data_IF_007319121149
#
_entry.id   IF_007319121149
#
_cell.length_a   1.000
_cell.length_b   1.000
_cell.length_c   1.000
_cell.angle_alpha   90.00
_cell.angle_beta   90.00
_cell.angle_gamma   90.00
#
_symmetry.space_group_name_H-M   'P 1'
#
loop_
_entity.id
_entity.type
_entity.pdbx_description
1 polymer ?
2 non-polymer ?
3 non-polymer ?
4 water ?
#
# COMPACT_ATOMS: atom_id res chain seq x y z
N UNK A 32 -36.08 -25.18 -5.59
CA UNK A 32 -34.99 -24.82 -6.51
C UNK A 32 -33.67 -24.57 -5.75
N UNK A 33 -32.92 -23.52 -6.14
CA UNK A 33 -31.69 -23.11 -5.46
C UNK A 33 -32.13 -22.16 -4.39
N UNK A 34 -33.37 -21.76 -4.44
CA UNK A 34 -33.89 -20.90 -3.39
C UNK A 34 -33.48 -21.46 -2.01
N UNK A 35 -33.20 -22.77 -1.93
CA UNK A 35 -32.72 -23.42 -0.70
C UNK A 35 -31.35 -22.91 -0.31
N UNK A 36 -30.53 -22.70 -1.33
CA UNK A 36 -29.15 -22.29 -1.08
C UNK A 36 -29.09 -20.82 -0.67
N UNK A 37 -29.87 -19.97 -1.33
CA UNK A 37 -29.99 -18.59 -0.89
C UNK A 37 -30.38 -18.52 0.58
N UNK A 38 -31.39 -19.31 0.97
CA UNK A 38 -31.88 -19.26 2.34
C UNK A 38 -30.80 -19.66 3.35
N UNK A 39 -30.05 -20.71 3.06
CA UNK A 39 -28.99 -21.08 4.00
C UNK A 39 -27.91 -19.99 4.07
N UNK A 40 -27.63 -19.33 2.95
CA UNK A 40 -26.58 -18.30 2.97
C UNK A 40 -27.04 -17.04 3.68
N UNK A 41 -28.33 -16.68 3.53
CA UNK A 41 -28.87 -15.57 4.30
C UNK A 41 -28.77 -15.84 5.79
N UNK A 42 -29.06 -17.07 6.21
CA UNK A 42 -28.97 -17.43 7.63
C UNK A 42 -27.55 -17.22 8.15
N UNK A 43 -26.55 -17.63 7.38
CA UNK A 43 -25.17 -17.42 7.79
C UNK A 43 -24.80 -15.95 7.83
N UNK A 44 -25.35 -15.13 6.90
CA UNK A 44 -25.10 -13.69 6.97
C UNK A 44 -25.68 -13.12 8.27
N UNK A 45 -26.95 -13.41 8.54
CA UNK A 45 -27.57 -12.93 9.77
C UNK A 45 -26.77 -13.39 10.98
N UNK A 46 -26.41 -14.67 11.01
CA UNK A 46 -25.64 -15.20 12.13
C UNK A 46 -24.31 -14.47 12.28
N UNK A 47 -23.64 -14.17 11.16
CA UNK A 47 -22.35 -13.50 11.27
C UNK A 47 -22.52 -12.04 11.67
N UNK A 48 -23.60 -11.39 11.22
CA UNK A 48 -23.85 -10.01 11.61
C UNK A 48 -24.07 -9.92 13.11
N UNK A 49 -25.00 -10.74 13.62
CA UNK A 49 -25.22 -10.84 15.07
C UNK A 49 -23.90 -11.04 15.82
N UNK A 50 -23.03 -11.96 15.37
CA UNK A 50 -21.73 -12.10 16.02
C UNK A 50 -20.94 -10.79 15.97
N UNK A 51 -20.81 -10.20 14.78
CA UNK A 51 -20.06 -8.96 14.65
C UNK A 51 -20.67 -7.83 15.48
N UNK A 52 -22.01 -7.71 15.47
CA UNK A 52 -22.65 -6.62 16.20
C UNK A 52 -22.66 -6.79 17.73
N UNK A 53 -22.04 -7.84 18.29
CA UNK A 53 -21.93 -7.98 19.75
C UNK A 53 -20.52 -8.35 20.18
N UNK A 54 -19.55 -8.27 19.29
CA UNK A 54 -18.18 -8.33 19.69
C UNK A 54 -17.68 -6.97 20.14
N UNK A 55 -16.55 -6.98 20.83
CA UNK A 55 -15.94 -5.73 21.26
C UNK A 55 -14.88 -5.33 20.24
N UNK A 56 -14.03 -4.37 20.60
CA UNK A 56 -13.00 -3.91 19.70
C UNK A 56 -11.82 -4.84 19.50
N UNK A 57 -11.83 -6.00 20.15
CA UNK A 57 -10.74 -6.97 20.00
C UNK A 57 -10.56 -7.41 18.55
N UNK A 60 -11.10 -4.25 12.76
CA UNK A 60 -10.25 -5.21 12.07
C UNK A 60 -10.52 -6.64 12.56
N UNK A 61 -11.70 -6.84 13.12
CA UNK A 61 -12.08 -8.09 13.78
C UNK A 61 -12.02 -9.28 12.83
N UNK A 62 -11.95 -10.48 13.41
CA UNK A 62 -12.22 -11.69 12.65
C UNK A 62 -13.70 -11.83 12.35
N UNK A 63 -14.56 -11.36 13.26
CA UNK A 63 -16.00 -11.40 13.01
C UNK A 63 -16.38 -10.54 11.82
N UNK A 64 -15.75 -9.36 11.71
CA UNK A 64 -16.01 -8.46 10.60
C UNK A 64 -15.66 -9.09 9.26
N UNK A 65 -14.55 -9.85 9.20
CA UNK A 65 -14.18 -10.45 7.92
C UNK A 65 -15.08 -11.65 7.61
N UNK A 66 -15.48 -12.40 8.64
CA UNK A 66 -16.41 -13.50 8.39
C UNK A 66 -17.72 -12.99 7.82
N UNK A 67 -18.22 -11.85 8.32
CA UNK A 67 -19.48 -11.31 7.82
C UNK A 67 -19.35 -10.88 6.37
N UNK A 68 -18.20 -10.30 6.00
CA UNK A 68 -17.90 -10.01 4.60
C UNK A 68 -17.89 -11.29 3.79
N UNK A 69 -17.19 -12.32 4.29
CA UNK A 69 -17.13 -13.59 3.60
C UNK A 69 -18.53 -14.13 3.30
N UNK A 70 -19.40 -14.15 4.32
CA UNK A 70 -20.76 -14.69 4.14
C UNK A 70 -21.60 -13.81 3.22
N UNK A 71 -21.44 -12.48 3.30
CA UNK A 71 -22.08 -11.60 2.32
C UNK A 71 -21.66 -11.95 0.91
N UNK A 72 -20.36 -12.18 0.73
CA UNK A 72 -19.85 -12.53 -0.59
C UNK A 72 -20.40 -13.85 -1.08
N UNK A 73 -20.47 -14.87 -0.20
CA UNK A 73 -21.08 -16.14 -0.58
C UNK A 73 -22.51 -15.94 -1.07
N UNK A 74 -23.27 -15.10 -0.37
CA UNK A 74 -24.68 -14.93 -0.70
C UNK A 74 -24.85 -14.41 -2.12
N UNK A 75 -24.07 -13.38 -2.50
CA UNK A 75 -24.06 -12.92 -3.88
C UNK A 75 -23.75 -14.06 -4.84
N UNK A 76 -22.64 -14.75 -4.62
CA UNK A 76 -22.24 -15.81 -5.53
C UNK A 76 -23.33 -16.88 -5.66
N UNK A 77 -23.96 -17.25 -4.53
CA UNK A 77 -25.02 -18.24 -4.57
C UNK A 77 -26.24 -17.72 -5.34
N UNK A 78 -26.60 -16.44 -5.13
CA UNK A 78 -27.68 -15.82 -5.89
C UNK A 78 -27.39 -15.90 -7.39
N UNK A 79 -26.15 -15.63 -7.80
CA UNK A 79 -25.85 -15.61 -9.22
C UNK A 79 -25.73 -17.02 -9.79
N UNK A 80 -25.30 -17.99 -8.99
CA UNK A 80 -25.03 -19.31 -9.52
C UNK A 80 -23.64 -19.40 -10.14
N UNK A 81 -23.05 -20.60 -10.10
CA UNK A 81 -21.60 -20.72 -10.43
C UNK A 81 -21.19 -20.16 -11.78
N UNK A 82 -21.90 -20.49 -12.85
CA UNK A 82 -21.48 -20.07 -14.20
C UNK A 82 -21.65 -18.56 -14.35
N UNK A 83 -22.82 -17.95 -14.10
CA UNK A 83 -22.89 -16.48 -14.18
C UNK A 83 -21.96 -15.74 -13.25
N UNK A 84 -21.56 -16.33 -12.13
CA UNK A 84 -20.63 -15.64 -11.25
C UNK A 84 -19.23 -15.58 -11.86
N UNK A 85 -18.93 -16.44 -12.82
CA UNK A 85 -17.62 -16.39 -13.43
C UNK A 85 -17.49 -15.22 -14.38
N UNK A 86 -18.60 -14.54 -14.71
CA UNK A 86 -18.61 -13.31 -15.49
C UNK A 86 -18.24 -12.09 -14.66
N UNK A 87 -18.03 -12.24 -13.36
CA UNK A 87 -17.76 -11.07 -12.55
C UNK A 87 -16.34 -10.53 -12.77
N UNK A 88 -15.43 -11.31 -13.37
CA UNK A 88 -14.16 -10.74 -13.85
C UNK A 88 -14.37 -9.68 -14.93
N UNK A 89 -15.29 -9.89 -15.87
CA UNK A 89 -15.52 -8.86 -16.89
C UNK A 89 -16.25 -7.65 -16.33
N UNK A 90 -17.22 -7.85 -15.42
CA UNK A 90 -17.83 -6.71 -14.74
C UNK A 90 -16.80 -5.94 -13.95
N UNK A 91 -15.89 -6.64 -13.28
CA UNK A 91 -14.93 -5.96 -12.42
C UNK A 91 -13.98 -5.12 -13.24
N UNK A 92 -13.53 -5.66 -14.37
CA UNK A 92 -12.54 -4.98 -15.20
C UNK A 92 -13.13 -3.68 -15.74
N UNK A 93 -14.35 -3.73 -16.30
CA UNK A 93 -14.94 -2.49 -16.85
C UNK A 93 -15.21 -1.49 -15.74
N UNK A 94 -15.56 -1.95 -14.54
CA UNK A 94 -15.82 -1.03 -13.45
C UNK A 94 -14.55 -0.27 -13.08
N UNK A 95 -13.42 -0.99 -12.92
CA UNK A 95 -12.14 -0.32 -12.65
C UNK A 95 -11.80 0.64 -13.78
N UNK A 96 -12.04 0.22 -15.02
CA UNK A 96 -11.66 1.02 -16.17
C UNK A 96 -12.48 2.30 -16.21
N UNK A 97 -13.74 2.19 -15.81
CA UNK A 97 -14.65 3.33 -15.81
C UNK A 97 -14.36 4.30 -14.65
N UNK A 98 -14.12 3.77 -13.44
CA UNK A 98 -13.67 4.60 -12.33
C UNK A 98 -12.41 5.39 -12.69
N UNK A 99 -11.40 4.69 -13.23
CA UNK A 99 -10.15 5.34 -13.62
C UNK A 99 -10.41 6.47 -14.62
N UNK A 100 -11.21 6.21 -15.65
CA UNK A 100 -11.49 7.24 -16.65
C UNK A 100 -12.25 8.41 -16.03
N UNK A 101 -13.30 8.12 -15.25
CA UNK A 101 -14.10 9.19 -14.67
C UNK A 101 -13.27 10.04 -13.71
N UNK A 102 -12.42 9.41 -12.91
CA UNK A 102 -11.56 10.17 -12.01
C UNK A 102 -10.56 11.02 -12.81
N UNK A 103 -9.90 10.42 -13.80
CA UNK A 103 -8.88 11.16 -14.55
C UNK A 103 -9.51 12.31 -15.35
N UNK A 104 -10.72 12.13 -15.86
CA UNK A 104 -11.37 13.20 -16.61
C UNK A 104 -12.06 14.23 -15.72
N UNK A 105 -11.90 14.17 -14.40
CA UNK A 105 -12.47 15.19 -13.54
C UNK A 105 -13.96 15.09 -13.27
N UNK A 106 -14.58 13.96 -13.55
CA UNK A 106 -16.00 13.81 -13.24
C UNK A 106 -16.24 13.82 -11.72
N UNK A 107 -15.36 13.19 -10.93
CA UNK A 107 -15.54 13.20 -9.47
C UNK A 107 -15.49 14.63 -8.92
N UNK A 108 -14.54 15.45 -9.42
CA UNK A 108 -14.40 16.84 -8.95
C UNK A 108 -15.50 17.76 -9.51
N UNK A 109 -16.04 17.45 -10.67
CA UNK A 109 -17.13 18.28 -11.17
C UNK A 109 -18.45 17.99 -10.45
N UNK A 110 -18.53 16.85 -9.75
CA UNK A 110 -19.89 16.59 -9.28
C UNK A 110 -20.06 17.13 -7.86
N UNK A 111 -21.23 17.71 -7.60
CA UNK A 111 -21.52 18.31 -6.28
C UNK A 111 -21.28 17.34 -5.14
N UNK A 112 -20.27 17.63 -4.32
CA UNK A 112 -20.06 16.90 -3.08
C UNK A 112 -21.28 17.08 -2.20
N UNK A 113 -21.88 15.96 -1.78
CA UNK A 113 -23.01 15.98 -0.87
C UNK A 113 -24.28 15.32 -1.38
N UNK A 114 -24.31 14.76 -2.59
CA UNK A 114 -25.46 14.01 -3.05
C UNK A 114 -26.40 14.77 -3.97
N UNK A 115 -26.14 16.04 -4.21
CA UNK A 115 -26.91 16.81 -5.17
C UNK A 115 -26.67 16.28 -6.58
N UNK A 116 -27.74 16.16 -7.35
CA UNK A 116 -27.71 15.55 -8.68
C UNK A 116 -27.07 16.49 -9.72
N UNK A 117 -26.64 15.90 -10.85
CA UNK A 117 -26.08 16.64 -11.98
C UNK A 117 -26.23 15.78 -13.23
N UNK A 118 -26.55 16.42 -14.36
CA UNK A 118 -26.86 15.68 -15.57
C UNK A 118 -25.60 15.31 -16.34
N UNK A 119 -25.74 14.30 -17.19
CA UNK A 119 -24.69 13.98 -18.15
C UNK A 119 -24.19 15.23 -18.86
N UNK A 120 -25.12 16.05 -19.37
CA UNK A 120 -24.75 17.23 -20.14
C UNK A 120 -23.95 18.21 -19.29
N UNK A 121 -24.42 18.48 -18.07
CA UNK A 121 -23.67 19.34 -17.15
C UNK A 121 -22.27 18.80 -16.93
N UNK A 122 -22.17 17.52 -16.55
CA UNK A 122 -20.85 16.90 -16.33
C UNK A 122 -20.02 17.00 -17.59
N UNK A 123 -20.63 16.70 -18.73
CA UNK A 123 -19.87 16.74 -19.98
C UNK A 123 -19.35 18.15 -20.26
N UNK A 124 -20.15 19.16 -19.92
CA UNK A 124 -19.75 20.55 -20.16
C UNK A 124 -18.56 20.94 -19.31
N UNK A 125 -18.57 20.57 -18.02
CA UNK A 125 -17.52 21.02 -17.12
C UNK A 125 -16.22 20.25 -17.24
N UNK A 126 -16.21 19.07 -17.88
CA UNK A 126 -14.98 18.28 -17.96
C UNK A 126 -14.48 18.11 -19.38
N UNK A 127 -15.32 18.34 -20.39
CA UNK A 127 -14.96 18.01 -21.74
C UNK A 127 -14.94 16.53 -22.06
N UNK A 128 -15.41 15.68 -21.16
CA UNK A 128 -15.58 14.27 -21.49
C UNK A 128 -16.80 14.13 -22.38
N UNK A 129 -16.65 13.41 -23.48
CA UNK A 129 -17.77 13.18 -24.39
C UNK A 129 -18.98 12.64 -23.63
N UNK A 130 -20.09 13.40 -23.71
CA UNK A 130 -21.34 13.03 -23.07
C UNK A 130 -21.77 11.60 -23.41
N UNK A 131 -21.41 11.11 -24.59
CA UNK A 131 -21.78 9.77 -24.97
C UNK A 131 -20.94 8.73 -24.24
N UNK A 132 -19.63 8.97 -24.15
CA UNK A 132 -18.77 8.10 -23.36
C UNK A 132 -19.17 8.14 -21.90
N UNK A 133 -19.43 9.34 -21.38
CA UNK A 133 -19.78 9.50 -19.97
C UNK A 133 -21.01 8.67 -19.62
N UNK A 134 -22.06 8.75 -20.45
CA UNK A 134 -23.26 7.98 -20.15
C UNK A 134 -22.93 6.49 -20.11
N UNK A 135 -22.22 6.00 -21.12
CA UNK A 135 -21.83 4.59 -21.14
C UNK A 135 -21.00 4.22 -19.91
N UNK A 136 -20.01 5.05 -19.56
CA UNK A 136 -19.17 4.75 -18.42
C UNK A 136 -19.97 4.72 -17.12
N UNK A 137 -20.98 5.60 -16.98
CA UNK A 137 -21.73 5.67 -15.73
C UNK A 137 -22.51 4.39 -15.47
N UNK A 138 -22.84 3.63 -16.52
CA UNK A 138 -23.55 2.37 -16.33
C UNK A 138 -22.74 1.34 -15.53
N UNK A 139 -21.42 1.51 -15.42
CA UNK A 139 -20.63 0.56 -14.63
C UNK A 139 -20.47 0.99 -13.17
N UNK A 140 -20.86 2.21 -12.79
CA UNK A 140 -20.58 2.69 -11.44
C UNK A 140 -21.85 3.18 -10.76
N UNK A 141 -23.02 2.89 -11.34
CA UNK A 141 -24.28 3.21 -10.67
C UNK A 141 -25.04 1.97 -10.19
N UNK A 142 -25.08 0.85 -10.95
CA UNK A 142 -25.97 -0.27 -10.54
C UNK A 142 -25.69 -0.77 -9.14
N UNK A 143 -24.42 -1.07 -8.88
CA UNK A 143 -23.87 -1.20 -7.55
C UNK A 143 -22.80 -0.18 -7.27
N UNK A 144 -22.16 0.39 -8.34
CA UNK A 144 -20.92 1.16 -8.25
C UNK A 144 -21.10 2.28 -7.27
N UNK A 145 -20.03 3.02 -6.93
CA UNK A 145 -20.14 3.99 -5.82
C UNK A 145 -21.01 5.22 -6.11
N UNK A 146 -21.51 5.40 -7.35
CA UNK A 146 -22.32 6.56 -7.68
C UNK A 146 -23.79 6.17 -7.61
N UNK A 147 -24.67 7.18 -7.67
CA UNK A 147 -26.09 6.93 -7.67
C UNK A 147 -26.72 7.49 -8.94
N UNK A 148 -27.43 6.64 -9.67
CA UNK A 148 -28.20 7.06 -10.84
C UNK A 148 -29.54 7.59 -10.36
N UNK A 149 -29.63 8.92 -10.26
CA UNK A 149 -30.82 9.56 -9.70
C UNK A 149 -31.98 9.52 -10.70
N UNK A 150 -31.69 9.79 -11.98
CA UNK A 150 -32.65 9.66 -13.05
C UNK A 150 -31.91 9.49 -14.34
N UNK A 151 -32.64 9.39 -15.44
CA UNK A 151 -32.02 9.28 -16.77
C UNK A 151 -31.00 10.40 -17.00
N UNK A 152 -29.75 10.01 -17.31
CA UNK A 152 -28.63 10.94 -17.51
C UNK A 152 -28.37 11.83 -16.32
N UNK A 153 -28.71 11.35 -15.12
CA UNK A 153 -28.65 12.14 -13.91
C UNK A 153 -27.98 11.31 -12.82
N UNK A 154 -26.99 11.87 -12.15
CA UNK A 154 -26.13 11.08 -11.28
C UNK A 154 -25.81 11.89 -10.03
N UNK A 155 -25.59 11.20 -8.91
CA UNK A 155 -25.13 11.87 -7.71
C UNK A 155 -23.93 11.12 -7.13
N UNK A 156 -23.10 11.86 -6.42
CA UNK A 156 -22.12 11.28 -5.53
C UNK A 156 -22.84 10.49 -4.43
N UNK A 157 -22.10 9.57 -3.80
CA UNK A 157 -22.44 9.02 -2.49
C UNK A 157 -21.18 9.15 -1.64
N UNK A 158 -21.21 8.79 -0.36
CA UNK A 158 -19.95 8.80 0.39
C UNK A 158 -18.93 7.81 -0.16
N UNK A 159 -19.38 6.79 -0.89
CA UNK A 159 -18.44 5.83 -1.44
C UNK A 159 -17.75 6.35 -2.69
N UNK A 160 -18.43 7.17 -3.52
CA UNK A 160 -17.72 7.83 -4.60
C UNK A 160 -16.83 8.95 -4.07
N UNK A 161 -17.37 9.81 -3.21
CA UNK A 161 -16.57 10.91 -2.64
C UNK A 161 -15.34 10.41 -1.91
N UNK A 162 -15.33 9.16 -1.45
CA UNK A 162 -14.14 8.61 -0.82
C UNK A 162 -12.94 8.61 -1.76
N UNK A 163 -13.18 8.53 -3.08
CA UNK A 163 -12.08 8.62 -4.02
C UNK A 163 -11.41 9.98 -3.99
N UNK A 164 -12.04 10.98 -3.38
CA UNK A 164 -11.39 12.27 -3.29
C UNK A 164 -10.55 12.45 -2.03
N UNK A 165 -10.64 11.54 -1.06
CA UNK A 165 -9.86 11.79 0.15
C UNK A 165 -8.38 11.61 -0.14
N UNK A 166 -7.55 12.17 0.76
CA UNK A 166 -6.10 12.10 0.63
C UNK A 166 -5.61 10.69 0.28
N UNK A 167 -5.92 9.70 1.13
CA UNK A 167 -5.44 8.34 0.92
C UNK A 167 -5.76 7.81 -0.47
N UNK A 168 -7.02 7.89 -0.89
CA UNK A 168 -7.41 7.30 -2.16
C UNK A 168 -6.93 8.16 -3.33
N UNK A 169 -6.94 9.48 -3.14
CA UNK A 169 -6.59 10.35 -4.27
C UNK A 169 -5.10 10.30 -4.59
N UNK A 170 -4.25 9.93 -3.63
CA UNK A 170 -2.86 9.76 -3.95
C UNK A 170 -2.65 8.38 -4.56
N UNK A 171 -3.29 7.40 -3.96
CA UNK A 171 -3.03 6.00 -4.23
C UNK A 171 -3.69 5.49 -5.52
N UNK A 172 -4.97 5.84 -5.75
CA UNK A 172 -5.71 5.24 -6.88
C UNK A 172 -5.19 5.68 -8.24
N UNK A 173 -4.95 6.97 -8.52
CA UNK A 173 -4.46 7.34 -9.87
C UNK A 173 -3.14 6.71 -10.20
N UNK A 174 -2.22 6.64 -9.24
CA UNK A 174 -0.92 6.07 -9.53
C UNK A 174 -1.04 4.57 -9.80
N UNK A 175 -1.84 3.87 -8.99
CA UNK A 175 -2.05 2.44 -9.23
C UNK A 175 -2.71 2.21 -10.57
N UNK A 176 -3.69 3.06 -10.92
CA UNK A 176 -4.44 2.78 -12.13
C UNK A 176 -3.67 3.23 -13.36
N UNK A 177 -2.87 4.30 -13.27
CA UNK A 177 -2.10 4.72 -14.44
C UNK A 177 -0.83 3.88 -14.66
N UNK A 178 -0.24 3.31 -13.60
CA UNK A 178 1.04 2.65 -13.77
C UNK A 178 1.08 1.19 -13.38
N UNK A 179 0.17 0.72 -12.52
CA UNK A 179 0.31 -0.58 -11.92
C UNK A 179 -0.72 -1.58 -12.43
N UNK A 180 -1.98 -1.14 -12.64
CA UNK A 180 -3.03 -2.10 -12.99
C UNK A 180 -2.67 -2.84 -14.27
N UNK A 181 -2.18 -2.11 -15.27
CA UNK A 181 -1.75 -2.68 -16.53
C UNK A 181 -0.76 -3.82 -16.38
N UNK A 182 0.36 -3.55 -15.74
CA UNK A 182 1.33 -4.63 -15.45
C UNK A 182 0.71 -5.82 -14.74
N UNK A 183 -0.06 -5.59 -13.67
CA UNK A 183 -0.64 -6.71 -12.93
C UNK A 183 -1.42 -7.61 -13.89
N UNK A 184 -2.23 -7.01 -14.75
CA UNK A 184 -2.97 -7.82 -15.71
C UNK A 184 -2.03 -8.60 -16.61
N UNK A 185 -0.82 -8.06 -16.84
CA UNK A 185 0.15 -8.70 -17.73
C UNK A 185 1.05 -9.70 -17.02
N UNK A 186 0.82 -9.94 -15.72
CA UNK A 186 1.53 -10.99 -15.01
C UNK A 186 1.47 -12.29 -15.81
N UNK A 187 0.29 -12.65 -16.31
CA UNK A 187 0.17 -13.89 -17.06
C UNK A 187 1.10 -13.88 -18.27
N UNK A 188 1.05 -12.79 -19.06
CA UNK A 188 1.89 -12.69 -20.24
C UNK A 188 3.37 -12.85 -19.89
N UNK A 189 3.81 -12.23 -18.80
CA UNK A 189 5.23 -12.30 -18.45
C UNK A 189 5.61 -13.73 -18.09
N UNK A 190 4.82 -14.36 -17.23
CA UNK A 190 5.16 -15.72 -16.82
C UNK A 190 5.09 -16.69 -17.99
N UNK A 191 4.18 -16.44 -18.95
CA UNK A 191 4.07 -17.29 -20.13
C UNK A 191 5.38 -17.35 -20.91
N UNK A 192 6.01 -16.21 -21.13
CA UNK A 192 7.28 -16.13 -21.84
C UNK A 192 8.36 -17.03 -21.24
N UNK A 193 8.26 -17.41 -19.97
CA UNK A 193 9.23 -18.32 -19.36
C UNK A 193 8.57 -19.62 -18.93
N UNK A 194 7.44 -19.95 -19.56
CA UNK A 194 6.71 -21.21 -19.31
C UNK A 194 6.35 -21.38 -17.84
N UNK A 195 5.80 -20.30 -17.26
CA UNK A 195 5.24 -20.29 -15.92
C UNK A 195 6.31 -20.44 -14.86
N UNK A 196 7.55 -20.16 -15.22
CA UNK A 196 8.67 -20.16 -14.30
C UNK A 196 8.90 -18.75 -13.76
N UNK A 197 9.48 -18.69 -12.57
CA UNK A 197 9.74 -17.41 -11.92
C UNK A 197 11.01 -16.77 -12.48
N UNK A 198 10.87 -16.03 -13.58
CA UNK A 198 11.95 -15.20 -14.09
C UNK A 198 11.91 -13.78 -13.54
N UNK A 199 11.07 -13.53 -12.54
CA UNK A 199 10.73 -12.16 -12.18
C UNK A 199 11.89 -11.52 -11.44
N UNK A 200 12.22 -10.30 -11.83
CA UNK A 200 13.27 -9.57 -11.17
C UNK A 200 12.83 -8.10 -11.02
N UNK A 201 13.56 -7.37 -10.19
CA UNK A 201 13.33 -5.94 -10.02
C UNK A 201 13.42 -5.16 -11.34
N UNK A 202 14.20 -5.63 -12.30
CA UNK A 202 14.40 -4.89 -13.56
C UNK A 202 13.88 -5.64 -14.78
N UNK A 203 13.16 -6.73 -14.58
CA UNK A 203 12.59 -7.53 -15.68
C UNK A 203 11.39 -8.26 -15.08
N UNK A 204 10.20 -7.81 -15.45
CA UNK A 204 8.98 -8.10 -14.71
C UNK A 204 7.78 -7.57 -15.49
N UNK A 205 6.55 -7.84 -15.04
CA UNK A 205 5.39 -7.33 -15.80
C UNK A 205 5.36 -5.82 -15.94
N UNK A 206 5.97 -5.09 -15.00
CA UNK A 206 6.07 -3.63 -15.14
C UNK A 206 7.01 -3.24 -16.30
N UNK A 207 8.22 -3.82 -16.37
CA UNK A 207 9.09 -3.51 -17.51
C UNK A 207 8.47 -4.01 -18.81
N UNK A 208 7.81 -5.18 -18.79
CA UNK A 208 7.13 -5.65 -19.99
C UNK A 208 6.05 -4.67 -20.45
N UNK A 209 5.16 -4.23 -19.52
CA UNK A 209 4.00 -3.43 -19.92
C UNK A 209 4.41 -2.02 -20.32
N UNK A 210 5.37 -1.44 -19.61
CA UNK A 210 5.79 -0.08 -19.87
C UNK A 210 6.96 -0.02 -20.84
N UNK A 211 7.31 -1.17 -21.44
CA UNK A 211 8.43 -1.33 -22.35
C UNK A 211 9.67 -0.60 -21.84
N UNK A 212 10.10 -0.95 -20.62
CA UNK A 212 11.27 -0.33 -20.02
C UNK A 212 12.20 -1.35 -19.36
N UNK A 213 12.57 -2.41 -20.08
CA UNK A 213 13.47 -3.42 -19.48
C UNK A 213 14.74 -2.79 -18.92
N UNK A 214 15.15 -3.27 -17.74
CA UNK A 214 16.34 -2.73 -17.09
C UNK A 214 16.05 -1.77 -15.94
N UNK A 215 15.09 -0.86 -16.11
CA UNK A 215 14.75 0.07 -15.03
C UNK A 215 13.87 -0.60 -13.99
N UNK A 216 14.24 -0.42 -12.72
CA UNK A 216 13.29 -0.62 -11.64
C UNK A 216 12.13 0.40 -11.75
N UNK A 217 11.10 0.17 -10.93
CA UNK A 217 9.89 0.99 -11.05
C UNK A 217 10.13 2.42 -10.59
N UNK A 218 10.77 2.58 -9.41
CA UNK A 218 11.15 3.91 -8.94
C UNK A 218 12.02 4.64 -9.96
N UNK A 219 13.02 3.95 -10.53
CA UNK A 219 13.81 4.57 -11.60
C UNK A 219 12.92 5.09 -12.71
N UNK A 220 12.02 4.23 -13.23
CA UNK A 220 11.25 4.64 -14.40
C UNK A 220 10.31 5.80 -14.08
N UNK A 221 9.66 5.77 -12.91
CA UNK A 221 8.70 6.83 -12.60
C UNK A 221 9.40 8.14 -12.29
N UNK A 222 10.48 8.10 -11.51
CA UNK A 222 11.20 9.33 -11.18
C UNK A 222 11.88 9.95 -12.40
N UNK A 223 12.21 9.16 -13.43
CA UNK A 223 12.88 9.71 -14.61
C UNK A 223 12.11 10.88 -15.21
N UNK A 224 10.78 10.79 -15.22
CA UNK A 224 9.95 11.91 -15.66
C UNK A 224 9.54 12.71 -14.43
N UNK A 225 9.96 13.98 -14.38
CA UNK A 225 9.77 14.78 -13.17
C UNK A 225 8.31 15.05 -12.85
N UNK A 226 7.42 15.06 -13.86
CA UNK A 226 5.99 15.26 -13.65
C UNK A 226 5.33 14.13 -12.85
N UNK A 227 6.03 12.99 -12.66
CA UNK A 227 5.52 11.91 -11.84
C UNK A 227 5.89 12.05 -10.36
N UNK A 228 6.81 12.95 -10.02
CA UNK A 228 7.35 12.96 -8.65
C UNK A 228 6.27 13.35 -7.65
N UNK A 229 5.52 14.41 -7.95
CA UNK A 229 4.43 14.83 -7.05
C UNK A 229 3.38 13.73 -6.90
N UNK A 230 2.77 13.20 -7.97
CA UNK A 230 1.76 12.13 -7.78
C UNK A 230 2.31 10.90 -7.07
N UNK A 231 3.54 10.49 -7.37
CA UNK A 231 4.06 9.26 -6.78
C UNK A 231 4.38 9.47 -5.30
N UNK A 232 4.98 10.61 -4.92
CA UNK A 232 5.25 10.83 -3.50
C UNK A 232 3.96 10.92 -2.69
N UNK A 233 2.88 11.49 -3.27
CA UNK A 233 1.57 11.51 -2.61
C UNK A 233 1.06 10.10 -2.39
N UNK A 234 1.06 9.28 -3.45
CA UNK A 234 0.69 7.87 -3.31
C UNK A 234 1.53 7.16 -2.25
N UNK A 235 2.82 7.53 -2.14
CA UNK A 235 3.66 6.93 -1.12
C UNK A 235 3.20 7.31 0.29
N UNK A 236 2.53 8.45 0.42
CA UNK A 236 1.96 8.86 1.71
C UNK A 236 0.69 8.11 2.06
N UNK A 237 0.04 7.44 1.09
CA UNK A 237 -1.20 6.71 1.35
C UNK A 237 -1.04 5.72 2.48
N UNK A 238 -2.03 5.67 3.37
CA UNK A 238 -2.01 4.82 4.54
C UNK A 238 -3.48 4.54 4.92
N UNK A 239 -4.18 3.85 4.07
CA UNK A 239 -5.57 3.58 4.29
C UNK A 239 -5.87 2.76 5.49
N UNK A 240 -5.04 1.82 5.83
CA UNK A 240 -5.33 0.99 6.96
C UNK A 240 -4.78 1.52 8.26
N UNK A 241 -4.19 2.69 8.25
CA UNK A 241 -3.66 3.34 9.41
C UNK A 241 -2.67 2.58 10.21
N UNK A 242 -1.46 2.47 9.69
CA UNK A 242 -0.44 1.70 10.36
C UNK A 242 -0.18 2.12 11.76
N UNK A 243 -0.19 1.11 12.62
CA UNK A 243 0.02 1.23 14.06
C UNK A 243 1.49 1.44 14.36
N UNK A 244 1.84 2.67 14.74
CA UNK A 244 3.19 3.07 15.07
C UNK A 244 3.54 2.91 16.55
N UNK A 245 2.56 2.65 17.42
CA UNK A 245 2.81 2.43 18.83
C UNK A 245 3.12 0.97 19.14
N UNK A 246 3.38 0.18 18.10
CA UNK A 246 3.64 -1.24 18.25
C UNK A 246 5.00 -1.51 18.89
N UNK A 247 5.91 -0.54 18.84
CA UNK A 247 7.27 -0.61 19.32
C UNK A 247 7.53 0.50 20.33
N UNK A 248 8.23 0.20 21.43
CA UNK A 248 8.52 1.22 22.45
C UNK A 248 9.61 2.23 22.06
N UNK A 249 9.22 3.27 21.31
CA UNK A 249 10.20 4.26 20.88
C UNK A 249 10.79 5.02 22.06
N UNK A 250 10.00 5.26 23.11
CA UNK A 250 10.51 6.01 24.26
C UNK A 250 11.65 5.29 24.95
N UNK A 251 11.52 3.97 25.11
CA UNK A 251 12.52 3.21 25.84
C UNK A 251 13.86 3.19 25.12
N UNK A 252 13.91 2.61 23.91
CA UNK A 252 15.21 2.42 23.25
C UNK A 252 15.88 3.75 22.92
N UNK A 253 15.12 4.79 22.69
CA UNK A 253 15.69 6.06 22.24
C UNK A 253 16.15 6.95 23.40
N UNK A 254 15.60 6.78 24.61
CA UNK A 254 16.04 7.56 25.75
C UNK A 254 17.25 6.95 26.47
N UNK A 255 17.40 5.62 26.47
CA UNK A 255 18.60 4.99 26.99
C UNK A 255 19.74 5.11 26.00
N UNK A 256 19.81 6.21 25.28
CA UNK A 256 20.76 6.40 24.19
C UNK A 256 21.55 7.68 24.45
N UNK A 257 22.85 7.51 24.69
CA UNK A 257 23.73 8.62 25.05
C UNK A 257 24.36 9.19 23.80
N UNK A 258 24.22 10.50 23.59
CA UNK A 258 24.95 11.22 22.56
C UNK A 258 24.64 10.82 21.13
N UNK A 259 25.63 10.21 20.46
CA UNK A 259 25.46 9.83 19.06
C UNK A 259 24.54 8.63 18.86
N UNK A 260 24.34 7.81 19.90
CA UNK A 260 23.36 6.73 19.84
C UNK A 260 21.92 7.23 19.96
N UNK A 261 21.69 8.43 20.51
CA UNK A 261 20.36 9.05 20.51
C UNK A 261 20.11 9.61 19.11
N UNK A 262 19.71 8.73 18.20
CA UNK A 262 19.46 9.06 16.80
C UNK A 262 18.59 7.98 16.17
N UNK A 263 17.67 8.41 15.28
CA UNK A 263 16.77 7.53 14.55
C UNK A 263 16.89 7.87 13.07
N UNK A 264 17.17 6.88 12.23
CA UNK A 264 17.20 7.09 10.78
C UNK A 264 15.99 6.40 10.16
N UNK A 265 15.16 7.18 9.47
CA UNK A 265 13.98 6.69 8.77
C UNK A 265 14.36 6.53 7.30
N UNK A 266 14.90 5.36 6.98
CA UNK A 266 15.51 5.12 5.67
C UNK A 266 14.42 4.86 4.65
N UNK A 267 14.51 5.55 3.51
CA UNK A 267 13.42 5.64 2.53
C UNK A 267 12.14 6.08 3.23
N UNK A 268 12.35 7.04 4.10
CA UNK A 268 11.36 7.66 4.93
C UNK A 268 10.34 8.42 4.16
N UNK A 269 10.71 8.85 3.00
CA UNK A 269 9.83 9.55 2.12
C UNK A 269 9.31 10.78 2.76
N UNK A 270 8.02 10.89 2.89
CA UNK A 270 7.38 12.06 3.42
C UNK A 270 7.78 12.42 4.81
N UNK A 271 8.08 11.43 5.60
CA UNK A 271 8.43 11.63 6.99
C UNK A 271 7.35 11.24 8.00
N UNK A 272 6.13 10.94 7.54
CA UNK A 272 5.02 10.70 8.46
C UNK A 272 5.35 9.64 9.48
N UNK A 273 6.16 8.64 9.10
CA UNK A 273 6.59 7.65 10.07
C UNK A 273 7.45 8.25 11.16
N UNK A 274 8.30 9.21 10.80
CA UNK A 274 9.10 9.89 11.80
C UNK A 274 8.22 10.77 12.67
N UNK A 275 7.39 11.62 12.06
CA UNK A 275 6.43 12.43 12.80
C UNK A 275 5.68 11.59 13.83
N UNK A 276 5.29 10.38 13.46
CA UNK A 276 4.58 9.50 14.37
C UNK A 276 5.50 8.92 15.45
N UNK A 277 6.81 8.86 15.20
CA UNK A 277 7.71 8.39 16.25
C UNK A 277 8.09 9.55 17.18
N UNK A 278 8.35 10.73 16.63
CA UNK A 278 8.28 11.92 17.47
C UNK A 278 6.89 12.07 18.09
N UNK A 279 5.86 11.37 17.57
CA UNK A 279 4.53 11.35 18.18
C UNK A 279 4.21 10.00 18.83
N UNK A 280 5.21 9.34 19.37
CA UNK A 280 4.96 8.17 20.19
C UNK A 280 5.97 8.03 21.33
N UNK A 281 6.96 8.91 21.38
CA UNK A 281 7.72 9.29 22.55
C UNK A 281 8.04 10.77 22.46
N UNK A 282 7.61 11.62 23.41
CA UNK A 282 7.94 13.06 23.31
C UNK A 282 8.97 13.58 24.32
N UNK A 283 9.37 12.83 25.36
CA UNK A 283 10.42 13.29 26.30
C UNK A 283 11.80 13.04 25.67
N UNK A 284 12.19 13.95 24.78
CA UNK A 284 13.39 13.79 23.96
C UNK A 284 14.62 14.36 24.66
N UNK A 285 15.73 13.63 24.58
CA UNK A 285 17.03 14.19 24.96
C UNK A 285 17.68 14.83 23.73
N UNK A 286 17.02 15.90 23.25
CA UNK A 286 17.47 16.69 22.12
C UNK A 286 17.89 15.87 20.92
N UNK A 287 17.02 14.96 20.50
CA UNK A 287 17.45 13.83 19.70
C UNK A 287 17.50 14.16 18.20
N UNK A 288 18.21 13.30 17.49
CA UNK A 288 18.52 13.46 16.08
C UNK A 288 17.54 12.61 15.26
N UNK A 289 16.75 13.26 14.41
CA UNK A 289 15.75 12.55 13.60
C UNK A 289 16.02 12.80 12.13
N UNK A 290 16.32 11.71 11.40
CA UNK A 290 16.83 11.76 10.04
C UNK A 290 15.86 11.03 9.11
N UNK A 291 15.62 11.59 7.93
CA UNK A 291 14.78 10.96 6.92
C UNK A 291 15.59 10.93 5.63
N UNK A 292 16.02 9.73 5.23
CA UNK A 292 16.77 9.52 4.00
C UNK A 292 15.84 9.05 2.90
N UNK A 293 15.98 9.62 1.70
CA UNK A 293 15.31 9.10 0.52
C UNK A 293 16.05 9.58 -0.72
N UNK A 294 15.64 9.07 -1.87
CA UNK A 294 16.22 9.49 -3.12
C UNK A 294 16.01 10.99 -3.32
N UNK A 295 16.81 11.57 -4.22
CA UNK A 295 16.83 13.02 -4.38
C UNK A 295 15.46 13.62 -4.68
N UNK A 296 14.74 13.20 -5.72
CA UNK A 296 13.51 13.93 -6.07
C UNK A 296 12.44 13.85 -4.98
N UNK A 297 12.51 12.84 -4.11
CA UNK A 297 11.61 12.70 -2.97
C UNK A 297 12.00 13.68 -1.86
N UNK A 298 13.26 13.63 -1.44
CA UNK A 298 13.79 14.61 -0.48
C UNK A 298 13.51 16.03 -0.95
N UNK A 299 13.55 16.25 -2.26
CA UNK A 299 13.20 17.57 -2.79
C UNK A 299 11.78 17.98 -2.46
N UNK A 300 10.82 17.09 -2.67
CA UNK A 300 9.42 17.41 -2.44
C UNK A 300 9.13 17.70 -0.98
N UNK A 301 9.78 16.97 -0.06
CA UNK A 301 9.46 17.08 1.36
C UNK A 301 10.54 17.80 2.18
N UNK A 302 11.62 18.30 1.57
CA UNK A 302 12.70 18.90 2.35
C UNK A 302 12.19 20.06 3.21
N UNK A 303 11.51 21.02 2.57
CA UNK A 303 11.06 22.22 3.28
C UNK A 303 10.12 21.85 4.42
N UNK A 304 9.10 21.03 4.14
CA UNK A 304 8.17 20.61 5.17
C UNK A 304 8.82 19.70 6.21
N UNK A 305 9.90 19.00 5.87
CA UNK A 305 10.58 18.17 6.86
C UNK A 305 11.48 19.01 7.78
N UNK A 306 12.27 19.92 7.20
CA UNK A 306 13.07 20.84 8.02
C UNK A 306 12.16 21.59 9.00
N UNK A 307 11.07 22.16 8.49
CA UNK A 307 10.16 22.93 9.33
C UNK A 307 9.79 22.17 10.60
N UNK A 308 9.40 20.92 10.47
CA UNK A 308 9.03 20.12 11.64
C UNK A 308 10.24 19.67 12.44
N UNK A 309 11.41 20.22 12.16
CA UNK A 309 12.60 19.92 12.93
C UNK A 309 13.29 18.61 12.62
N UNK A 310 13.06 18.01 11.45
CA UNK A 310 13.83 16.82 11.05
C UNK A 310 14.69 17.20 9.86
N UNK A 311 15.74 16.42 9.66
CA UNK A 311 16.81 16.77 8.74
C UNK A 311 16.74 15.91 7.49
N UNK A 312 16.61 16.50 6.29
CA UNK A 312 16.47 15.69 5.07
C UNK A 312 17.79 15.44 4.35
N UNK A 313 18.25 14.19 4.32
CA UNK A 313 19.46 13.85 3.58
C UNK A 313 19.17 12.83 2.49
N UNK A 314 19.73 13.09 1.30
CA UNK A 314 19.63 12.20 0.14
C UNK A 314 20.54 10.99 0.31
N UNK A 315 20.03 9.81 -0.01
CA UNK A 315 20.74 8.56 0.21
C UNK A 315 20.09 7.47 -0.64
N UNK A 316 20.92 6.58 -1.16
CA UNK A 316 20.50 5.49 -2.04
C UNK A 316 20.99 4.20 -1.39
N UNK A 317 20.10 3.46 -0.75
CA UNK A 317 20.58 2.28 -0.03
C UNK A 317 21.07 1.16 -0.95
N UNK A 318 21.10 1.37 -2.29
CA UNK A 318 21.64 0.42 -3.26
C UNK A 318 23.06 0.77 -3.71
N UNK A 319 23.33 2.05 -4.00
CA UNK A 319 24.64 2.52 -4.43
C UNK A 319 25.59 2.82 -3.27
N UNK A 320 25.14 3.55 -2.24
CA UNK A 320 25.99 4.06 -1.18
C UNK A 320 25.92 3.21 0.09
N UNK A 321 26.79 3.50 1.04
CA UNK A 321 26.74 2.92 2.37
C UNK A 321 26.01 3.89 3.30
N UNK A 322 25.51 3.36 4.41
CA UNK A 322 24.71 4.17 5.35
C UNK A 322 25.56 5.27 5.97
N UNK A 323 25.31 6.55 5.66
CA UNK A 323 26.19 7.61 6.19
C UNK A 323 26.21 7.70 7.72
N UNK A 324 25.05 7.84 8.34
CA UNK A 324 25.00 8.13 9.77
C UNK A 324 25.39 6.87 10.53
N UNK A 325 26.53 6.93 11.24
CA UNK A 325 27.09 5.80 11.97
C UNK A 325 26.53 5.73 13.38
N UNK A 326 26.33 4.50 13.85
CA UNK A 326 25.99 4.22 15.24
C UNK A 326 24.74 4.88 15.83
N UNK A 327 23.60 4.80 15.14
CA UNK A 327 22.34 5.27 15.70
C UNK A 327 21.63 4.10 16.36
N UNK A 328 20.82 4.39 17.40
CA UNK A 328 20.27 3.28 18.19
C UNK A 328 19.34 2.40 17.37
N UNK A 329 18.71 2.98 16.35
CA UNK A 329 17.87 2.22 15.44
C UNK A 329 18.11 2.73 14.02
N UNK A 330 18.02 1.80 13.06
CA UNK A 330 17.81 2.14 11.67
C UNK A 330 16.47 1.52 11.29
N UNK A 331 15.57 2.37 10.78
CA UNK A 331 14.15 2.06 10.69
C UNK A 331 13.71 2.02 9.24
N UNK A 332 13.02 0.95 8.86
CA UNK A 332 12.59 0.68 7.49
C UNK A 332 11.09 0.42 7.46
N UNK A 333 10.29 1.39 7.02
CA UNK A 333 8.85 1.19 6.93
C UNK A 333 8.43 1.08 5.47
N UNK A 334 7.85 -0.07 5.12
CA UNK A 334 7.31 -0.29 3.78
C UNK A 334 8.38 0.01 2.73
N UNK A 335 9.57 -0.53 2.96
CA UNK A 335 10.64 -0.55 1.98
C UNK A 335 10.93 -1.97 1.49
N UNK A 336 11.09 -2.92 2.41
CA UNK A 336 11.57 -4.25 2.06
C UNK A 336 10.57 -5.04 1.22
N UNK A 337 9.27 -4.71 1.27
CA UNK A 337 8.35 -5.39 0.36
C UNK A 337 8.54 -4.93 -1.08
N UNK A 338 9.37 -3.93 -1.32
CA UNK A 338 9.70 -3.49 -2.67
C UNK A 338 10.79 -4.32 -3.34
N UNK A 339 11.47 -5.20 -2.59
CA UNK A 339 12.72 -5.77 -3.04
C UNK A 339 12.77 -7.25 -2.71
N UNK A 340 13.42 -8.04 -3.57
CA UNK A 340 13.64 -9.46 -3.25
C UNK A 340 14.80 -9.60 -2.27
N UNK A 341 14.81 -10.74 -1.56
CA UNK A 341 15.96 -11.08 -0.72
C UNK A 341 17.29 -10.82 -1.44
N UNK A 342 17.51 -11.48 -2.58
CA UNK A 342 18.71 -11.23 -3.35
C UNK A 342 18.35 -10.79 -4.75
N UNK A 343 19.05 -9.78 -5.30
CA UNK A 343 20.18 -9.07 -4.68
C UNK A 343 19.86 -7.90 -3.74
N UNK A 344 18.86 -7.06 -4.06
CA UNK A 344 18.75 -5.77 -3.39
C UNK A 344 18.54 -5.93 -1.89
N UNK A 345 17.78 -6.93 -1.47
CA UNK A 345 17.56 -7.17 -0.07
C UNK A 345 18.83 -7.22 0.77
N UNK A 346 19.75 -8.12 0.43
CA UNK A 346 21.00 -8.18 1.17
C UNK A 346 21.80 -6.90 1.01
N UNK A 347 21.76 -6.29 -0.18
CA UNK A 347 22.54 -5.08 -0.38
C UNK A 347 22.05 -3.95 0.51
N UNK A 348 20.72 -3.83 0.74
CA UNK A 348 20.22 -2.87 1.71
C UNK A 348 20.81 -3.16 3.08
N UNK A 349 20.57 -4.38 3.58
CA UNK A 349 20.97 -4.74 4.93
C UNK A 349 22.48 -4.65 5.11
N UNK A 350 23.26 -4.84 4.04
CA UNK A 350 24.71 -4.78 4.23
C UNK A 350 25.23 -3.35 4.15
N UNK A 351 24.64 -2.53 3.27
CA UNK A 351 25.07 -1.13 3.20
C UNK A 351 24.78 -0.35 4.48
N UNK A 352 23.91 -0.86 5.35
CA UNK A 352 23.62 -0.20 6.61
C UNK A 352 24.14 -1.01 7.80
N UNK A 353 24.52 -2.27 7.60
CA UNK A 353 25.37 -2.94 8.58
C UNK A 353 26.69 -2.20 8.74
N UNK A 354 27.14 -1.54 7.68
CA UNK A 354 28.38 -0.77 7.71
C UNK A 354 28.39 0.23 8.88
N UNK A 355 27.32 1.00 9.02
CA UNK A 355 27.30 2.08 10.01
C UNK A 355 26.82 1.64 11.39
N UNK A 356 26.49 0.37 11.60
CA UNK A 356 25.92 -0.06 12.89
C UNK A 356 27.00 -0.33 13.92
N UNK A 357 26.82 0.20 15.12
CA UNK A 357 27.50 -0.36 16.28
C UNK A 357 26.95 -1.77 16.55
N UNK A 358 27.84 -2.69 16.92
CA UNK A 358 27.42 -4.08 17.10
C UNK A 358 26.41 -4.20 18.23
N UNK A 359 26.71 -3.57 19.37
CA UNK A 359 25.96 -3.75 20.61
C UNK A 359 25.00 -2.61 20.91
N UNK A 360 25.01 -1.55 20.11
CA UNK A 360 24.22 -0.36 20.41
C UNK A 360 23.35 0.15 19.27
N UNK A 361 23.63 -0.23 18.03
CA UNK A 361 22.73 0.03 16.91
C UNK A 361 21.82 -1.18 16.68
N UNK A 362 20.68 -0.91 16.05
CA UNK A 362 19.67 -1.94 15.85
C UNK A 362 18.84 -1.61 14.61
N UNK A 363 18.31 -2.66 13.98
CA UNK A 363 17.58 -2.55 12.72
C UNK A 363 16.12 -2.90 12.95
N UNK A 364 15.22 -2.06 12.44
CA UNK A 364 13.78 -2.28 12.55
C UNK A 364 13.14 -2.29 11.15
N UNK A 365 12.58 -3.45 10.79
CA UNK A 365 11.87 -3.66 9.51
C UNK A 365 10.39 -3.71 9.80
N UNK A 366 9.63 -2.77 9.22
CA UNK A 366 8.20 -2.59 9.49
C UNK A 366 7.41 -2.85 8.20
N UNK A 367 6.67 -3.96 8.18
CA UNK A 367 6.04 -4.43 6.95
C UNK A 367 4.90 -5.34 7.31
N UNK A 368 4.07 -5.64 6.31
CA UNK A 368 3.08 -6.68 6.48
C UNK A 368 3.77 -7.99 6.83
N UNK A 369 3.16 -8.77 7.72
CA UNK A 369 3.57 -10.13 8.01
C UNK A 369 2.45 -11.04 7.52
N UNK A 370 2.71 -11.74 6.43
CA UNK A 370 1.66 -12.53 5.79
C UNK A 370 1.50 -13.84 6.55
N UNK A 371 0.28 -14.22 6.94
CA UNK A 371 0.10 -15.53 7.55
C UNK A 371 0.20 -16.64 6.52
N UNK A 372 0.65 -17.81 6.98
CA UNK A 372 0.76 -18.97 6.11
C UNK A 372 -0.59 -19.60 5.82
N UNK A 373 -1.66 -19.16 6.47
CA UNK A 373 -3.00 -19.61 6.13
C UNK A 373 -3.94 -18.48 6.47
N UNK A 374 -5.09 -18.46 5.79
CA UNK A 374 -6.09 -17.45 6.08
C UNK A 374 -5.72 -16.03 5.70
N UNK A 375 -4.86 -15.84 4.70
CA UNK A 375 -4.61 -14.50 4.19
C UNK A 375 -5.90 -13.88 3.65
N UNK A 376 -5.99 -12.56 3.72
CA UNK A 376 -7.14 -11.85 3.19
C UNK A 376 -6.82 -11.21 1.84
N UNK A 377 -7.87 -10.66 1.22
CA UNK A 377 -7.70 -9.88 0.00
C UNK A 377 -6.81 -8.66 0.21
N UNK A 378 -6.58 -8.26 1.46
CA UNK A 378 -5.70 -7.13 1.70
C UNK A 378 -4.22 -7.52 1.60
N UNK A 379 -3.84 -8.68 2.14
CA UNK A 379 -2.55 -9.27 1.80
C UNK A 379 -2.42 -9.44 0.28
N UNK A 380 -3.45 -10.03 -0.33
CA UNK A 380 -3.34 -10.48 -1.71
C UNK A 380 -3.10 -9.30 -2.66
N UNK A 381 -3.86 -8.20 -2.52
CA UNK A 381 -3.69 -7.12 -3.50
C UNK A 381 -2.34 -6.44 -3.34
N UNK A 382 -1.83 -6.32 -2.11
CA UNK A 382 -0.52 -5.70 -1.92
C UNK A 382 0.59 -6.61 -2.44
N UNK A 383 0.54 -7.90 -2.10
CA UNK A 383 1.60 -8.81 -2.52
C UNK A 383 1.62 -8.99 -4.04
N UNK A 384 0.46 -9.21 -4.64
CA UNK A 384 0.40 -9.45 -6.07
C UNK A 384 0.62 -8.18 -6.88
N UNK A 385 0.38 -6.99 -6.32
CA UNK A 385 0.73 -5.77 -7.05
C UNK A 385 2.25 -5.57 -7.04
N UNK A 386 2.88 -5.88 -5.90
CA UNK A 386 4.33 -5.88 -5.80
C UNK A 386 4.97 -6.94 -6.71
N UNK A 387 4.31 -8.08 -6.93
CA UNK A 387 4.81 -9.05 -7.89
C UNK A 387 5.13 -8.40 -9.24
N UNK A 388 4.31 -7.44 -9.66
CA UNK A 388 4.47 -6.84 -10.96
C UNK A 388 5.77 -6.02 -11.06
N UNK A 389 6.35 -5.60 -9.94
CA UNK A 389 7.58 -4.83 -9.96
C UNK A 389 8.75 -5.57 -9.31
N UNK A 390 8.61 -6.87 -9.06
CA UNK A 390 9.67 -7.62 -8.39
C UNK A 390 9.67 -7.55 -6.88
N UNK A 391 8.64 -6.98 -6.27
CA UNK A 391 8.53 -6.92 -4.83
C UNK A 391 7.66 -8.04 -4.29
N UNK A 392 7.47 -8.04 -2.98
CA UNK A 392 6.76 -9.15 -2.36
C UNK A 392 6.55 -8.86 -0.89
N UNK A 393 5.36 -9.20 -0.39
CA UNK A 393 5.13 -9.22 1.06
C UNK A 393 5.61 -10.55 1.64
N UNK A 394 6.28 -10.49 2.78
CA UNK A 394 6.97 -11.65 3.34
C UNK A 394 6.20 -12.29 4.49
N UNK A 395 6.30 -13.63 4.59
CA UNK A 395 5.80 -14.29 5.77
C UNK A 395 6.81 -14.13 6.90
N UNK A 396 6.45 -14.64 8.09
CA UNK A 396 7.40 -14.62 9.18
C UNK A 396 8.63 -15.47 8.85
N UNK A 397 8.41 -16.63 8.23
CA UNK A 397 9.53 -17.45 7.78
C UNK A 397 10.34 -16.75 6.71
N UNK A 398 9.71 -15.96 5.85
CA UNK A 398 10.46 -15.25 4.81
C UNK A 398 11.38 -14.21 5.42
N UNK A 399 10.92 -13.54 6.48
CA UNK A 399 11.79 -12.59 7.17
C UNK A 399 12.94 -13.32 7.87
N UNK A 400 12.69 -14.53 8.38
CA UNK A 400 13.75 -15.31 9.03
C UNK A 400 14.90 -15.55 8.06
N UNK A 401 14.58 -16.00 6.84
CA UNK A 401 15.60 -16.25 5.83
C UNK A 401 16.28 -14.97 5.37
N UNK A 402 15.55 -13.85 5.33
CA UNK A 402 16.19 -12.59 4.94
C UNK A 402 17.21 -12.16 5.98
N UNK A 403 16.96 -12.46 7.26
CA UNK A 403 17.92 -12.15 8.30
C UNK A 403 19.15 -13.06 8.19
N UNK A 404 18.91 -14.37 8.15
CA UNK A 404 19.99 -15.34 8.00
C UNK A 404 20.92 -14.96 6.86
N UNK A 405 20.36 -14.71 5.68
CA UNK A 405 21.15 -14.42 4.49
C UNK A 405 22.01 -13.17 4.69
N UNK A 406 21.63 -12.28 5.60
CA UNK A 406 22.39 -11.05 5.82
C UNK A 406 23.12 -11.04 7.15
N UNK A 407 23.22 -12.19 7.81
CA UNK A 407 24.00 -12.29 9.02
C UNK A 407 23.47 -11.49 10.19
N UNK A 408 22.15 -11.41 10.32
CA UNK A 408 21.51 -10.67 11.39
C UNK A 408 20.77 -11.62 12.32
N UNK A 409 20.73 -11.27 13.59
CA UNK A 409 20.04 -12.05 14.60
C UNK A 409 18.64 -11.49 14.82
N UNK A 410 17.66 -12.38 14.83
CA UNK A 410 16.32 -12.01 15.27
C UNK A 410 16.37 -11.64 16.74
N UNK A 411 15.97 -10.41 17.07
CA UNK A 411 15.77 -10.05 18.46
C UNK A 411 14.32 -10.36 18.83
N UNK A 412 13.38 -9.59 18.29
CA UNK A 412 11.97 -9.77 18.61
C UNK A 412 11.11 -9.43 17.40
N UNK A 413 10.03 -10.19 17.23
CA UNK A 413 9.00 -9.89 16.25
C UNK A 413 7.85 -9.20 16.98
N UNK A 414 7.73 -7.89 16.77
CA UNK A 414 6.76 -7.04 17.49
C UNK A 414 5.41 -7.10 16.79
N UNK A 415 4.46 -7.85 17.36
CA UNK A 415 3.13 -7.98 16.78
C UNK A 415 2.06 -7.70 17.81
N UNK A 416 1.08 -6.87 17.44
CA UNK A 416 -0.16 -6.70 18.20
C UNK A 416 -1.28 -7.31 17.36
N UNK A 417 -1.60 -8.60 17.53
CA UNK A 417 -2.43 -9.32 16.55
C UNK A 417 -3.73 -8.60 16.21
N UNK A 418 -4.21 -8.80 14.98
CA UNK A 418 -5.13 -7.90 14.36
C UNK A 418 -4.47 -6.78 13.59
N UNK A 419 -3.21 -6.48 13.92
CA UNK A 419 -2.33 -5.71 13.05
C UNK A 419 -1.81 -6.63 11.94
N UNK A 420 -1.84 -6.14 10.70
CA UNK A 420 -1.17 -6.83 9.61
C UNK A 420 0.31 -6.54 9.60
N UNK A 421 0.69 -5.33 9.98
CA UNK A 421 2.09 -4.99 10.17
C UNK A 421 2.66 -5.65 11.42
N UNK A 422 3.93 -6.04 11.33
CA UNK A 422 4.75 -6.26 12.49
C UNK A 422 6.07 -5.53 12.31
N UNK A 423 6.86 -5.52 13.38
CA UNK A 423 8.22 -5.00 13.31
C UNK A 423 9.18 -6.15 13.56
N UNK A 424 10.10 -6.35 12.62
CA UNK A 424 11.19 -7.30 12.77
C UNK A 424 12.37 -6.53 13.38
N UNK A 425 12.70 -6.86 14.64
CA UNK A 425 13.83 -6.25 15.34
C UNK A 425 15.06 -7.13 15.17
N UNK A 426 16.19 -6.51 14.81
CA UNK A 426 17.37 -7.33 14.57
C UNK A 426 18.65 -6.60 14.96
N UNK A 427 19.65 -7.40 15.34
CA UNK A 427 20.99 -6.96 15.67
C UNK A 427 21.97 -7.77 14.85
N UNK A 428 23.22 -7.30 14.79
CA UNK A 428 24.28 -8.04 14.09
C UNK A 428 24.62 -9.35 14.83
N UNK A 429 24.81 -10.42 14.10
CA UNK A 429 25.05 -11.69 14.75
C UNK A 429 26.33 -11.67 15.54
X LIG B 1 2.50 -0.74 -4.71
X LIG B 1 2.37 -1.84 -5.56
X LIG B 1 4.44 3.37 -5.19
X LIG B 1 2.00 3.38 -5.17
X LIG B 1 1.78 2.94 -6.39
X LIG B 1 1.89 0.89 -3.18
X LIG B 1 1.89 -2.39 -1.88
X LIG B 1 2.98 0.72 -0.99
X LIG B 1 4.26 0.71 -1.76
X LIG B 1 6.52 1.06 -0.86
X LIG B 1 4.37 1.22 -3.02
X LIG B 1 0.58 1.27 -1.27
X LIG B 1 0.17 1.38 0.17
X LIG B 1 -1.21 1.71 0.65
X LIG B 1 -2.15 2.45 -0.02
X LIG B 1 -2.92 1.75 1.95
X LIG B 1 3.06 -1.80 -6.77
X LIG B 1 -0.19 1.45 -2.55
X LIG B 1 3.82 -0.70 -7.11
X LIG B 1 3.92 0.40 -6.25
X LIG B 1 3.24 0.38 -5.04
X LIG B 1 3.17 1.44 -3.94
X LIG B 1 3.21 2.94 -4.38
X LIG B 1 3.23 3.84 -3.15
X LIG B 1 1.86 -0.55 -3.48
X LIG B 1 1.84 0.98 -1.69
X LIG B 1 -3.21 2.45 0.82
X LIG B 1 -1.65 1.28 1.86
X LIG B 1 0.56 1.29 -3.67
X LIG B 1 1.26 -1.48 -2.80
X LIG B 1 2.96 0.53 0.23
X LIG B 1 5.46 0.18 -1.14
X LIG B 1 -1.45 1.74 -2.60
X LIG C 1 8.92 4.81 4.79
X LIG C 1 7.85 5.13 3.84
X LIG C 1 8.01 4.33 2.56
X LIG C 1 7.75 5.13 1.30
X LIG C 1 7.54 4.05 -0.14
X LIG C 1 6.45 4.86 4.37
X LIG C 1 5.50 5.60 4.12
X LIG C 1 6.25 3.84 5.03
X LIG C 1 9.27 3.51 -0.35
X LIG C 1 10.30 4.61 -0.50
X LIG C 1 11.58 4.03 -0.76
X LIG C 1 10.00 5.54 -1.66
X LIG C 1 9.68 6.80 -1.12
X LIG C 1 11.27 5.51 -2.54
X LIG C 1 11.75 6.73 -3.07
X LIG C 1 12.30 4.92 -1.60
X LIG C 1 13.37 4.32 -2.42
X LIG C 1 13.22 3.66 -3.61
X LIG C 1 14.46 3.29 -4.04
X LIG C 1 15.38 3.71 -3.15
X LIG C 1 16.78 3.60 -3.12
X LIG C 1 17.46 2.97 -4.07
X LIG C 1 17.46 4.15 -2.05
X LIG C 1 16.77 4.79 -1.04
X LIG C 1 15.38 4.90 -1.09
X LIG C 1 14.71 4.37 -2.14
#
# INVERSE_FOLDING_TARGET
MGSSHHHHHHHHGASENLYFQGASMTFSNADAQKIAVQKDVDEVVAAAQRFLHGSGNATSDEAKVDLQKKASNLVQTIRGPIPAALSSMEDIVKVASLRTLFEAGVFHAMPKGGASMTASEISAQTGLDKGILIRLMRAVTPLGPFHEVGEEEYAHTPFSEAYLTADIAGCFPVMSNFIFGPVLQICDFLRQNNWKDAITTRNNPFTLAHNCPGETMFEHLYKNSKNVAPVTKAEAADVDQIAMDLYPWEERLSDAKGSNATLVDIAGSHGNGTRAIMALAPKLNGCRFIVQDLEPVIGEHSQALRAEGIEPQVYDFLKQEQPVHGASIYYFRRVFHDWPDLPEGKKILDNTRAAMSREHSRILIHDIIVPEIGATMSHAWQDLSLMAIGGMERTEKDFARLLDIAGLALVKVWRKPGDMMGIIEARLK
9Z7 C1 C2 C10 C11 C12 C13 C16 C18 C20 C22 C23 C24 C25 C26 C27 C29 C3 C31 C4 C5 C6 C7 C8 C9 N14 N17 N28 N30 N33 O15 O19 O21 O32
SAH N CA CB CG SD C O OXT C5' C4' O4' C3' O3' C2' O2' C1' N9 C8 N7 C5 C6 N6 N1 C2 N3 C4
#
